data_IF_382457457153
#
_entry.id   IF_382457457153
#
_cell.length_a   1.000
_cell.length_b   1.000
_cell.length_c   1.000
_cell.angle_alpha   90.00
_cell.angle_beta   90.00
_cell.angle_gamma   90.00
#
_symmetry.space_group_name_H-M   'P 1'
#
loop_
_entity.id
_entity.type
_entity.pdbx_description
1 polymer ?
#
# COMPACT_ATOMS: atom_id res chain seq x y z
N UNK A 1 -33.33 9.80 -2.02
CA UNK A 1 -31.82 9.55 -2.67
C UNK A 1 -31.01 10.48 -2.52
N UNK A 2 -29.96 10.81 -1.98
CA UNK A 2 -28.35 10.49 -2.72
C UNK A 2 -27.89 9.77 -2.12
N UNK A 3 -27.42 8.98 -2.64
CA UNK A 3 -25.84 8.42 -1.88
C UNK A 3 -24.65 9.03 -1.56
N UNK A 4 -24.29 9.60 -0.28
CA UNK A 4 -22.89 9.87 -0.43
C UNK A 4 -22.16 8.68 0.79
N UNK A 5 -21.61 7.82 0.32
CA UNK A 5 -20.38 7.38 0.74
C UNK A 5 -19.01 8.07 1.01
N UNK A 6 -19.12 9.07 1.53
CA UNK A 6 -18.25 9.92 2.00
C UNK A 6 -17.53 8.49 2.75
N UNK A 7 -16.45 7.67 2.88
CA UNK A 7 -15.91 6.86 3.54
C UNK A 7 -14.88 7.30 4.61
N UNK A 8 -15.48 8.23 5.61
CA UNK A 8 -15.11 9.08 6.42
C UNK A 8 -14.51 7.61 7.91
N UNK A 9 -13.29 6.94 7.37
CA UNK A 9 -12.42 6.14 8.18
C UNK A 9 -12.19 6.78 9.67
N UNK A 10 -12.94 6.82 10.50
CA UNK A 10 -12.25 6.74 11.84
C UNK A 10 -10.98 6.37 11.81
N UNK A 11 -10.68 7.42 12.45
CA UNK A 11 -8.99 7.03 12.94
C UNK A 11 -9.18 7.58 14.15
N UNK A 12 -9.37 6.24 15.46
CA UNK A 12 -9.61 6.47 16.47
C UNK A 12 -7.70 6.54 17.08
N UNK A 13 -7.57 7.79 16.94
CA UNK A 13 -6.13 7.90 17.56
C UNK A 13 -6.16 8.33 19.59
N UNK A 14 -6.53 6.93 20.19
CA UNK A 14 -6.31 6.99 21.12
C UNK A 14 -5.09 6.26 21.21
N UNK A 15 -4.31 7.19 21.98
CA UNK A 15 -3.15 7.76 22.82
C UNK A 15 -2.60 6.02 23.34
N UNK A 16 -1.77 5.38 22.49
CA UNK A 16 -1.18 4.66 23.28
C UNK A 16 0.09 4.66 24.40
N UNK A 17 0.37 5.52 25.02
CA UNK A 17 1.24 5.82 25.80
C UNK A 17 2.29 4.72 26.27
N UNK A 18 2.75 3.47 25.25
CA UNK A 18 3.76 2.78 26.20
C UNK A 18 4.16 2.21 25.58
N UNK A 19 5.41 2.99 25.90
CA UNK A 19 6.86 2.56 25.16
C UNK A 19 6.88 1.06 25.18
N UNK A 20 8.18 0.43 24.05
CA UNK A 20 8.71 -0.30 23.86
C UNK A 20 8.56 -1.83 22.89
N UNK A 21 7.70 -1.56 22.23
CA UNK A 21 7.18 -2.68 20.82
C UNK A 21 6.32 -2.25 19.88
N UNK A 22 6.60 -1.09 18.62
CA UNK A 22 5.94 -1.55 17.36
C UNK A 22 6.02 -2.69 16.63
N UNK A 23 5.28 -3.79 16.96
CA UNK A 23 4.94 -4.32 16.36
C UNK A 23 3.86 -3.64 14.46
N UNK A 24 4.96 -3.76 13.62
CA UNK A 24 4.75 -3.23 12.41
C UNK A 24 3.30 -4.28 12.02
N UNK A 25 2.72 -2.84 12.04
CA UNK A 25 1.20 -3.67 12.11
C UNK A 25 0.89 -4.06 10.21
N UNK A 26 1.50 -5.04 10.15
CA UNK A 26 1.03 -5.53 8.53
C UNK A 26 -0.39 -6.12 8.27
N UNK A 27 -0.90 -5.26 7.41
CA UNK A 27 -1.98 -5.48 6.69
C UNK A 27 -2.20 -6.28 6.15
N UNK A 28 -2.86 -7.91 5.69
CA UNK A 28 -3.45 -8.14 4.47
C UNK A 28 -4.10 -7.31 3.69
N UNK A 29 -4.12 -7.48 2.09
CA UNK A 29 -4.93 -6.98 1.59
C UNK A 29 -5.26 -7.19 0.32
N UNK A 30 -6.65 -7.42 -0.53
CA UNK A 30 -6.71 -8.20 -1.67
C UNK A 30 -5.96 -7.33 -2.67
N UNK A 31 -5.05 -8.42 -3.66
CA UNK A 31 -4.23 -7.75 -4.49
C UNK A 31 -5.54 -7.31 -5.92
N UNK A 32 -5.62 -5.73 -5.51
CA UNK A 32 -6.97 -5.46 -6.74
C UNK A 32 -6.32 -4.33 -7.27
N UNK A 33 -5.20 -3.56 -6.28
CA UNK A 33 -4.82 -2.49 -7.15
C UNK A 33 -3.26 -2.97 -7.52
N UNK A 34 -3.20 -1.96 -8.65
CA UNK A 34 -1.47 -2.09 -9.11
C UNK A 34 -0.90 -0.66 -9.06
N UNK A 35 0.43 -0.69 -8.42
CA UNK A 35 1.28 0.37 -8.34
C UNK A 35 2.45 0.40 -9.48
N UNK A 36 2.83 1.94 -9.89
CA UNK A 36 4.25 1.95 -10.56
C UNK A 36 5.05 2.32 -10.22
N UNK A 37 5.87 1.85 -10.58
CA UNK A 37 7.32 2.01 -9.50
C UNK A 37 8.41 2.63 -10.03
N UNK A 38 9.68 2.97 -10.03
CA UNK A 38 10.66 3.80 -10.24
C UNK A 38 11.68 3.22 -9.40
N UNK A 39 12.85 1.91 -10.46
CA UNK A 39 13.98 1.47 -9.47
C UNK A 39 14.97 1.67 -10.39
N UNK A 40 16.10 1.33 -9.26
CA UNK A 40 17.42 1.58 -10.11
C UNK A 40 18.27 0.37 -10.54
N UNK A 41 17.94 -0.87 -9.66
CA UNK A 41 18.76 -2.27 -10.21
C UNK A 41 17.93 -3.05 -9.64
N UNK A 42 17.78 -4.33 -10.14
CA UNK A 42 17.19 -5.80 -9.74
C UNK A 42 18.36 -6.37 -8.84
N UNK A 43 17.95 -6.75 -7.69
CA UNK A 43 19.04 -7.65 -7.36
C UNK A 43 19.12 -9.36 -7.92
N UNK A 44 19.96 -10.05 -7.68
CA UNK A 44 19.94 -11.56 -8.32
C UNK A 44 18.71 -12.26 -7.02
N UNK A 45 18.03 -11.71 -6.21
CA UNK A 45 17.12 -12.59 -5.34
C UNK A 45 15.48 -11.61 -6.03
N UNK A 46 15.53 -11.27 -6.95
CA UNK A 46 14.40 -10.69 -7.42
C UNK A 46 13.69 -9.08 -6.63
N UNK A 47 14.87 -8.53 -5.69
CA UNK A 47 14.29 -7.56 -5.20
C UNK A 47 14.52 -6.24 -5.82
N UNK A 48 13.48 -5.05 -6.41
CA UNK A 48 14.06 -3.73 -6.30
C UNK A 48 14.78 -2.97 -5.71
N UNK A 49 15.53 -2.33 -6.10
CA UNK A 49 16.79 -1.24 -5.00
C UNK A 49 16.50 -0.19 -5.44
N UNK A 50 16.62 0.66 -4.33
CA UNK A 50 16.14 2.18 -4.42
C UNK A 50 14.76 2.08 -4.72
N UNK A 51 13.36 0.96 -4.61
CA UNK A 51 11.90 1.50 -5.71
C UNK A 51 11.28 2.93 -5.01
N UNK A 52 10.81 3.53 -5.59
CA UNK A 52 10.24 4.82 -5.58
C UNK A 52 8.70 4.47 -5.81
N UNK A 53 7.67 4.65 -5.44
CA UNK A 53 6.30 4.66 -5.59
C UNK A 53 5.92 6.05 -6.63
N UNK A 54 5.54 5.85 -7.38
CA UNK A 54 4.97 6.97 -8.70
C UNK A 54 3.94 7.34 -7.90
N UNK A 55 2.74 6.31 -9.04
CA UNK A 55 1.19 6.35 -8.64
C UNK A 55 0.46 4.84 -8.74
N UNK A 56 -0.71 5.12 -8.72
CA UNK A 56 -1.74 4.17 -8.48
C UNK A 56 -1.69 4.06 -10.36
N UNK A 57 -2.23 2.88 -10.74
CA UNK A 57 -2.62 2.53 -12.23
C UNK A 57 -3.77 1.78 -12.37
N UNK A 58 -4.96 2.85 -12.33
CA UNK A 58 -6.12 1.92 -12.77
C UNK A 58 -6.30 1.92 -13.96
N UNK A 59 -5.70 1.59 -15.27
CA UNK A 59 -5.78 1.90 -16.25
C UNK A 59 -5.22 -0.01 -16.47
N UNK A 60 -4.59 -0.59 -15.96
CA UNK A 60 -4.24 -1.89 -16.07
C UNK A 60 -5.12 -2.74 -15.38
N UNK A 61 -5.18 -3.82 -15.41
CA UNK A 61 -5.56 -5.21 -14.90
C UNK A 61 -4.44 -5.70 -13.93
N UNK A 62 -4.76 -5.95 -12.66
CA UNK A 62 -3.38 -6.69 -11.98
C UNK A 62 -3.25 -8.06 -12.44
N UNK A 63 -4.24 -8.67 -12.84
CA UNK A 63 -3.95 -9.99 -12.95
C UNK A 63 -2.65 -10.42 -14.61
N UNK A 64 -2.67 -9.10 -15.07
CA UNK A 64 -1.96 -8.82 -16.48
C UNK A 64 -0.37 -8.78 -16.51
N UNK A 65 -0.10 -8.47 -14.71
CA UNK A 65 1.61 -8.71 -15.08
C UNK A 65 1.80 -9.67 -14.49
N UNK A 66 3.08 -10.13 -14.85
CA UNK A 66 4.05 -11.25 -14.64
C UNK A 66 5.38 -10.74 -14.50
#
# INVERSE_FOLDING_TARGET
MPNKITAERNIDNTRSTLCGIVRHSTLWLKPVLLGQFEFVEWTPDNHLRHSKFIALREDKNPKQVR
#
